data_IF_417277850891
#
_entry.id   IF_417277850891
#
_cell.length_a   1.000
_cell.length_b   1.000
_cell.length_c   1.000
_cell.angle_alpha   90.00
_cell.angle_beta   90.00
_cell.angle_gamma   90.00
#
_symmetry.space_group_name_H-M   'P 1'
#
loop_
_entity.id
_entity.type
_entity.pdbx_description
1 polymer ?
#
# COMPACT_ATOMS: atom_id res chain seq x y z
N UNK A 1 72.44 32.16 -27.13
CA UNK A 1 70.82 32.96 -26.47
C UNK A 1 69.93 32.34 -27.44
N UNK A 2 69.16 31.05 -26.39
CA UNK A 2 67.92 30.34 -27.45
C UNK A 2 66.67 31.03 -26.54
N UNK A 3 65.74 31.74 -27.25
CA UNK A 3 64.26 31.86 -26.78
C UNK A 3 63.52 30.25 -26.24
N UNK A 4 62.85 30.79 -25.55
CA UNK A 4 62.11 30.18 -24.55
C UNK A 4 60.75 29.59 -24.94
N UNK A 5 60.78 28.53 -24.55
CA UNK A 5 59.52 27.23 -25.08
C UNK A 5 57.74 27.96 -24.58
N UNK A 6 57.47 27.51 -25.61
CA UNK A 6 55.76 27.69 -25.26
C UNK A 6 55.06 26.39 -24.40
N UNK A 7 54.47 26.08 -23.88
CA UNK A 7 54.00 25.25 -22.94
C UNK A 7 52.46 25.36 -22.88
N UNK A 8 52.04 24.54 -22.75
CA UNK A 8 50.25 24.13 -22.93
C UNK A 8 48.88 24.87 -22.17
N UNK A 9 48.06 24.94 -22.75
CA UNK A 9 46.97 25.78 -21.65
C UNK A 9 47.01 25.08 -20.77
N UNK A 10 46.37 24.78 -19.84
CA UNK A 10 45.85 24.33 -19.01
C UNK A 10 43.92 24.41 -18.85
N UNK A 11 43.42 23.32 -19.03
CA UNK A 11 41.41 24.33 -19.15
C UNK A 11 41.35 24.52 -18.30
N UNK A 12 40.20 26.04 -18.01
CA UNK A 12 40.04 26.69 -17.09
C UNK A 12 38.31 25.67 -16.45
N UNK A 13 39.03 24.76 -15.55
CA UNK A 13 37.52 24.13 -14.25
C UNK A 13 36.69 25.60 -14.39
N UNK A 14 35.63 25.63 -15.17
CA UNK A 14 34.40 26.51 -14.80
C UNK A 14 34.13 26.13 -13.35
N UNK A 15 34.72 26.88 -12.15
CA UNK A 15 33.56 27.05 -10.73
C UNK A 15 32.20 27.54 -11.20
N UNK A 16 31.62 25.91 -10.89
CA UNK A 16 30.19 26.36 -11.11
C UNK A 16 30.14 26.99 -9.32
N UNK A 17 29.34 28.17 -9.64
CA UNK A 17 28.87 29.55 -8.96
C UNK A 17 28.76 28.92 -7.75
N UNK A 18 28.60 28.10 -6.84
CA UNK A 18 27.74 27.99 -5.75
C UNK A 18 27.82 29.07 -5.04
N UNK A 19 26.99 29.87 -5.18
CA UNK A 19 26.74 30.86 -4.26
C UNK A 19 26.06 30.27 -3.29
N UNK A 20 27.06 29.88 -2.15
CA UNK A 20 26.48 29.54 -0.69
C UNK A 20 26.07 30.94 -0.44
N UNK A 21 25.04 31.36 -0.35
CA UNK A 21 24.48 32.42 0.55
C UNK A 21 25.07 32.69 1.62
N UNK A 22 26.14 33.84 1.63
CA UNK A 22 26.80 33.88 3.28
C UNK A 22 25.45 34.64 4.24
N UNK A 23 25.59 33.82 5.06
CA UNK A 23 24.91 34.01 6.11
C UNK A 23 25.49 35.15 7.41
N UNK A 24 25.48 36.49 6.37
CA UNK A 24 26.33 37.73 6.95
C UNK A 24 25.45 38.67 7.25
N UNK A 25 24.78 39.19 8.27
CA UNK A 25 24.40 40.44 8.41
C UNK A 25 23.45 41.18 7.15
N UNK A 26 22.35 40.09 6.53
CA UNK A 26 21.14 40.71 5.61
C UNK A 26 20.04 41.32 6.55
N UNK A 27 20.70 42.73 6.67
CA UNK A 27 19.44 43.80 6.55
C UNK A 27 18.17 43.13 6.19
N UNK A 28 16.97 42.81 6.17
CA UNK A 28 15.86 42.20 5.72
C UNK A 28 15.39 42.75 4.60
N UNK A 29 15.35 41.85 3.62
CA UNK A 29 15.33 43.08 2.20
C UNK A 29 13.51 43.85 2.41
N UNK A 30 13.73 44.43 1.81
CA UNK A 30 11.79 45.20 2.40
C UNK A 30 10.52 43.74 1.72
N UNK A 31 11.26 43.17 0.82
CA UNK A 31 10.48 41.97 0.53
C UNK A 31 9.96 40.92 1.64
N UNK A 32 10.92 40.22 2.20
CA UNK A 32 11.05 39.60 3.34
C UNK A 32 10.43 40.68 4.48
N UNK A 33 10.13 41.45 4.80
CA UNK A 33 9.46 42.82 5.95
C UNK A 33 8.39 42.85 5.42
N UNK A 34 7.68 43.01 3.67
CA UNK A 34 6.36 42.86 3.30
C UNK A 34 5.51 41.85 3.82
N UNK A 35 6.67 40.66 3.10
CA UNK A 35 5.95 39.19 3.53
C UNK A 35 5.93 38.66 5.12
N UNK A 36 6.50 39.55 6.05
CA UNK A 36 6.51 38.68 7.17
C UNK A 36 5.21 39.95 8.01
N UNK A 37 4.96 41.07 7.38
CA UNK A 37 3.98 41.75 7.69
C UNK A 37 2.75 40.72 7.35
N UNK A 38 2.42 40.45 6.14
CA UNK A 38 1.25 40.63 5.61
C UNK A 38 1.04 38.60 6.20
N UNK A 39 2.17 38.08 6.73
CA UNK A 39 1.64 36.83 7.39
C UNK A 39 1.06 37.24 8.86
N UNK A 40 2.14 38.11 9.45
CA UNK A 40 1.46 38.68 10.75
C UNK A 40 -0.15 38.79 10.78
N UNK A 41 -0.87 39.97 9.43
CA UNK A 41 -2.09 40.05 9.05
C UNK A 41 -3.14 39.02 9.04
N UNK A 42 -2.04 38.09 8.51
CA UNK A 42 -2.82 36.68 7.92
C UNK A 42 -3.44 35.62 9.42
N UNK A 43 -2.39 35.63 10.41
CA UNK A 43 -2.47 34.85 11.15
C UNK A 43 -3.09 36.09 12.54
N UNK A 44 -3.47 37.21 12.64
CA UNK A 44 -4.75 37.90 13.17
C UNK A 44 -5.85 37.84 13.03
N UNK A 45 -6.02 37.88 11.05
CA UNK A 45 -7.49 37.32 10.49
C UNK A 45 -8.12 36.08 11.16
N UNK A 46 -6.98 35.09 11.69
CA UNK A 46 -7.28 33.54 11.55
C UNK A 46 -7.96 34.20 13.23
N UNK A 47 -7.07 34.47 13.87
CA UNK A 47 -7.26 34.31 15.80
C UNK A 47 -8.83 35.19 15.40
N UNK A 48 -9.39 36.37 14.96
CA UNK A 48 -10.21 37.35 14.64
C UNK A 48 -11.44 35.71 14.82
N UNK A 49 -11.43 35.20 13.40
CA UNK A 49 -12.15 33.95 13.25
C UNK A 49 -12.63 33.18 14.63
N UNK A 50 -11.45 32.78 15.26
CA UNK A 50 -11.85 31.97 15.74
C UNK A 50 -12.13 32.89 16.99
N UNK A 51 -12.09 33.93 17.61
CA UNK A 51 -13.00 34.81 18.31
C UNK A 51 -14.42 34.87 18.44
N UNK A 52 -14.75 34.88 16.93
CA UNK A 52 -16.12 35.61 16.22
C UNK A 52 -16.72 33.90 16.23
N UNK A 53 -16.09 32.81 15.52
CA UNK A 53 -16.71 31.56 16.49
C UNK A 53 -17.35 31.18 17.92
N UNK A 54 -16.19 31.47 18.45
CA UNK A 54 -16.25 31.17 20.04
C UNK A 54 -17.67 31.93 20.50
N UNK A 55 -17.90 33.48 19.88
CA UNK A 55 -19.03 34.36 20.49
C UNK A 55 -20.23 33.40 19.74
N UNK A 56 -20.27 32.87 18.84
CA UNK A 56 -21.27 32.48 17.89
C UNK A 56 -21.65 31.49 18.88
N UNK A 57 -20.93 30.31 18.93
CA UNK A 57 -21.25 29.03 19.76
C UNK A 57 -22.18 29.80 21.19
N UNK A 58 -21.46 30.59 21.81
CA UNK A 58 -21.72 30.93 22.99
C UNK A 58 -23.51 31.51 23.08
N UNK A 59 -23.57 31.87 22.02
CA UNK A 59 -24.91 32.78 22.03
C UNK A 59 -25.79 31.87 21.46
N UNK A 60 -25.64 31.02 20.93
CA UNK A 60 -26.42 29.81 20.48
C UNK A 60 -26.54 28.89 22.00
N UNK A 61 -25.24 28.58 22.81
CA UNK A 61 -25.83 27.89 24.20
C UNK A 61 -26.91 28.46 25.11
N UNK A 62 -26.15 30.13 24.76
CA UNK A 62 -27.61 30.62 25.39
C UNK A 62 -29.00 30.61 25.37
N UNK A 63 -28.94 30.87 23.73
CA UNK A 63 -30.15 30.83 23.49
C UNK A 63 -30.76 29.44 23.37
N UNK A 64 -30.44 28.19 23.38
CA UNK A 64 -30.71 26.69 23.81
C UNK A 64 -30.82 26.75 24.89
N UNK A 65 -30.30 27.42 25.77
CA UNK A 65 -31.04 27.27 27.07
C UNK A 65 -31.71 28.41 28.20
N UNK A 66 -32.34 29.21 27.33
CA UNK A 66 -33.14 30.42 27.86
C UNK A 66 -34.44 29.93 27.94
N UNK A 67 -34.76 28.91 28.03
CA UNK A 67 -36.60 27.70 27.80
C UNK A 67 -36.50 27.11 29.16
N UNK A 68 -35.10 26.54 29.75
CA UNK A 68 -34.96 26.05 31.25
C UNK A 68 -35.18 26.52 32.31
N UNK A 69 -35.98 26.44 33.30
CA UNK A 69 -35.77 26.97 34.75
C UNK A 69 -34.58 26.35 35.50
N UNK A 70 -33.27 26.19 35.17
CA UNK A 70 -32.25 25.56 35.73
C UNK A 70 -31.25 27.23 35.10
N UNK A 71 -31.12 27.90 34.54
CA UNK A 71 -30.56 28.82 34.23
C UNK A 71 -30.51 30.10 34.69
N UNK A 72 -29.62 29.82 36.25
CA UNK A 72 -29.06 30.64 36.77
C UNK A 72 -27.72 31.51 36.42
N UNK A 73 -26.45 30.80 37.42
CA UNK A 73 -25.46 31.39 38.07
C UNK A 73 -24.66 31.29 36.47
N UNK A 74 -25.20 30.06 35.68
CA UNK A 74 -24.30 29.62 34.70
C UNK A 74 -24.29 30.63 33.26
N UNK A 75 -26.00 31.36 33.26
CA UNK A 75 -26.05 32.32 32.07
C UNK A 75 -25.42 33.24 32.30
N UNK A 76 -25.48 33.93 33.78
CA UNK A 76 -24.33 35.00 34.02
C UNK A 76 -23.20 34.95 33.74
N UNK A 77 -22.47 34.03 33.96
CA UNK A 77 -21.49 33.48 33.52
C UNK A 77 -21.03 33.22 31.95
N UNK A 78 -21.80 32.98 30.92
CA UNK A 78 -21.79 32.97 30.01
C UNK A 78 -21.84 34.39 29.47
N UNK A 79 -23.03 35.35 29.62
CA UNK A 79 -23.27 36.57 29.33
C UNK A 79 -21.83 37.78 29.28
N UNK A 80 -20.99 37.31 30.76
CA UNK A 80 -19.65 37.96 30.87
C UNK A 80 -18.13 37.53 29.94
N UNK A 81 -18.42 36.48 29.83
CA UNK A 81 -17.89 35.73 28.81
C UNK A 81 -18.07 36.74 27.29
N UNK A 82 -19.08 36.52 26.59
CA UNK A 82 -19.47 37.13 25.27
C UNK A 82 -18.75 39.05 25.74
N UNK A 83 -19.38 39.25 26.96
CA UNK A 83 -18.35 41.07 26.76
C UNK A 83 -16.77 40.70 26.80
N UNK A 84 -16.64 39.75 27.34
CA UNK A 84 -14.63 40.20 27.27
C UNK A 84 -14.49 39.59 25.65
N UNK A 85 -15.16 38.73 24.86
CA UNK A 85 -15.07 38.29 23.93
C UNK A 85 -15.00 39.56 22.60
N UNK A 86 -15.93 40.40 23.10
CA UNK A 86 -16.44 41.55 22.32
C UNK A 86 -15.10 42.90 22.72
N UNK A 87 -14.99 43.04 24.03
CA UNK A 87 -13.63 43.50 23.78
C UNK A 87 -12.47 43.08 23.04
N UNK A 88 -12.15 41.33 23.59
CA UNK A 88 -10.99 41.09 22.80
C UNK A 88 -11.13 41.35 21.06
N UNK A 89 -12.29 41.60 20.68
CA UNK A 89 -12.27 41.32 19.47
C UNK A 89 -11.84 42.85 19.07
N UNK A 90 -12.54 43.84 19.74
CA UNK A 90 -12.72 45.12 19.23
C UNK A 90 -11.07 45.62 19.60
N UNK A 91 -10.29 45.01 20.24
CA UNK A 91 -9.01 45.92 20.59
C UNK A 91 -8.47 44.33 19.32
N UNK A 92 -8.45 43.43 18.96
CA UNK A 92 -7.81 42.59 17.86
C UNK A 92 -8.12 43.56 16.28
N UNK A 93 -9.09 44.16 16.10
CA UNK A 93 -9.67 45.16 15.24
C UNK A 93 -8.84 46.29 15.01
N UNK A 94 -8.30 46.68 15.55
CA UNK A 94 -7.88 47.62 16.08
C UNK A 94 -5.65 47.23 15.72
N UNK A 95 -5.68 46.07 16.12
CA UNK A 95 -4.19 45.50 15.79
C UNK A 95 -4.19 45.52 14.06
N UNK A 96 -5.27 44.90 14.03
CA UNK A 96 -5.00 44.66 12.50
C UNK A 96 -5.33 46.29 11.48
N UNK A 97 -6.10 46.82 12.24
CA UNK A 97 -6.19 48.06 11.09
C UNK A 97 -4.10 49.05 11.44
N UNK A 98 -3.55 48.76 12.66
CA UNK A 98 -2.25 48.93 12.69
C UNK A 98 -1.10 48.32 11.96
N UNK A 99 -1.96 47.03 11.60
CA UNK A 99 -0.67 45.99 10.67
C UNK A 99 -1.11 46.30 9.45
N UNK A 100 -2.27 46.74 9.07
CA UNK A 100 -2.73 46.73 7.65
C UNK A 100 -2.11 48.43 7.28
N UNK A 101 -2.06 49.79 8.14
CA UNK A 101 -1.19 50.64 7.87
C UNK A 101 0.24 50.31 7.45
N UNK A 102 1.02 49.14 8.53
CA UNK A 102 2.27 48.32 8.71
C UNK A 102 2.54 48.35 7.15
N UNK A 103 1.70 47.31 6.73
CA UNK A 103 1.49 46.79 5.63
C UNK A 103 1.96 47.60 4.14
N UNK A 104 0.92 48.66 4.35
CA UNK A 104 0.49 49.84 3.08
C UNK A 104 2.14 50.52 3.21
N UNK A 105 2.80 51.12 4.35
CA UNK A 105 3.87 51.86 4.47
C UNK A 105 4.67 50.64 3.81
N UNK A 106 5.21 49.30 4.34
CA UNK A 106 6.29 48.86 3.23
C UNK A 106 6.09 48.35 1.66
N UNK A 107 4.52 48.06 1.71
CA UNK A 107 4.23 47.70 -0.06
C UNK A 107 5.06 48.86 -0.61
N UNK A 108 4.93 50.31 -0.31
CA UNK A 108 5.49 51.70 -0.86
C UNK A 108 6.63 51.76 -1.01
N UNK A 109 7.74 50.74 -0.51
CA UNK A 109 9.30 50.18 -0.96
C UNK A 109 9.71 49.84 -2.00
N UNK A 110 10.12 50.44 -2.90
CA UNK A 110 10.44 49.92 -4.44
C UNK A 110 10.93 47.90 -4.18
N UNK A 111 10.34 47.41 -5.07
CA UNK A 111 10.79 46.40 -4.82
C UNK A 111 10.24 45.49 -3.61
N UNK A 112 9.41 46.00 -2.66
CA UNK A 112 8.39 45.13 -1.44
C UNK A 112 7.78 44.69 -1.95
N UNK A 113 6.84 44.76 -3.15
CA UNK A 113 5.79 43.53 -3.48
C UNK A 113 6.51 42.76 -4.64
N UNK A 114 6.96 42.00 -5.03
CA UNK A 114 8.22 40.79 -5.98
C UNK A 114 7.10 40.07 -5.79
N UNK A 115 6.58 39.91 -7.27
CA UNK A 115 5.72 38.22 -7.57
C UNK A 115 6.64 37.34 -7.75
N UNK A 116 6.55 36.80 -6.70
CA UNK A 116 7.65 34.95 -6.60
C UNK A 116 7.07 34.46 -8.59
N UNK A 117 8.19 34.27 -9.04
CA UNK A 117 7.65 33.29 -10.01
C UNK A 117 7.31 32.28 -10.02
N UNK A 118 6.58 31.70 -10.55
CA UNK A 118 5.91 30.25 -10.22
C UNK A 118 6.96 29.47 -10.66
N UNK A 119 6.79 28.37 -9.64
CA UNK A 119 7.82 27.27 -9.77
C UNK A 119 7.69 26.72 -11.20
N UNK A 120 8.60 26.86 -12.48
CA UNK A 120 8.38 26.40 -13.54
C UNK A 120 8.42 24.84 -13.38
N UNK A 121 7.40 24.30 -13.44
CA UNK A 121 7.03 22.47 -13.06
C UNK A 121 8.17 21.87 -14.30
N UNK A 122 9.21 21.22 -13.74
CA UNK A 122 10.46 20.85 -14.38
C UNK A 122 9.89 19.23 -14.44
N UNK A 123 9.31 18.71 -14.74
CA UNK A 123 8.81 17.24 -15.08
C UNK A 123 8.04 16.83 -15.96
N UNK A 124 7.42 15.39 -16.61
CA UNK A 124 6.82 14.90 -17.52
C UNK A 124 5.91 16.02 -17.57
N UNK A 125 5.07 15.82 -18.83
CA UNK A 125 3.40 16.92 -19.02
C UNK A 125 2.47 15.44 -17.90
N UNK A 126 1.73 16.62 -16.76
CA UNK A 126 0.89 15.59 -16.77
C UNK A 126 0.01 15.02 -17.40
N UNK A 127 -0.44 15.16 -18.86
CA UNK A 127 -0.58 13.96 -19.66
C UNK A 127 -0.22 12.67 -19.63
N UNK A 128 1.00 12.68 -19.52
CA UNK A 128 1.66 11.61 -19.15
C UNK A 128 1.24 10.56 -17.91
N UNK A 129 0.96 10.98 -16.86
CA UNK A 129 0.57 10.52 -15.98
C UNK A 129 -1.07 10.12 -16.02
N UNK A 130 -1.73 10.94 -16.85
CA UNK A 130 -3.48 10.58 -17.09
C UNK A 130 -3.25 9.37 -18.13
N UNK A 131 -2.70 9.62 -19.36
CA UNK A 131 -2.70 8.87 -20.67
C UNK A 131 -1.68 7.48 -20.54
N UNK A 132 -1.26 7.65 -19.86
CA UNK A 132 -0.05 6.83 -19.35
C UNK A 132 -0.59 5.37 -19.11
N UNK A 133 -1.73 5.46 -18.31
CA UNK A 133 -2.01 3.74 -17.69
C UNK A 133 -3.06 3.96 -18.48
N UNK A 134 -3.79 4.73 -18.93
CA UNK A 134 -5.24 4.39 -20.16
C UNK A 134 -4.53 3.55 -21.11
N UNK A 135 -3.44 4.05 -21.96
CA UNK A 135 -3.02 3.47 -22.91
C UNK A 135 -2.07 2.25 -22.86
N UNK A 136 -1.59 2.33 -21.37
CA UNK A 136 -1.00 0.91 -21.11
C UNK A 136 -2.17 -0.23 -20.49
N UNK A 137 -3.53 -0.18 -20.35
CA UNK A 137 -4.29 -0.76 -19.95
C UNK A 137 -5.19 -0.94 -21.45
N UNK A 138 -5.10 0.28 -22.38
CA UNK A 138 -5.77 -0.35 -23.94
C UNK A 138 -5.27 -1.75 -24.42
N UNK A 139 -3.56 -1.52 -24.52
CA UNK A 139 -2.91 -2.75 -24.92
C UNK A 139 -2.69 -3.92 -24.16
N UNK A 140 -2.34 -3.50 -23.16
CA UNK A 140 -2.01 -4.38 -22.26
C UNK A 140 -3.12 -5.75 -21.61
N UNK A 141 -4.24 -5.07 -21.43
CA UNK A 141 -5.59 -6.00 -21.46
C UNK A 141 -5.73 -6.76 -22.13
N UNK A 142 -6.07 -6.58 -23.55
CA UNK A 142 -6.44 -7.61 -24.87
C UNK A 142 -5.27 -8.41 -24.89
N UNK A 143 -3.96 -8.39 -25.23
CA UNK A 143 -3.48 -8.90 -24.78
C UNK A 143 -3.21 -9.94 -24.27
N UNK A 144 -3.29 -9.77 -22.40
CA UNK A 144 -3.59 -10.53 -21.67
C UNK A 144 -4.42 -11.62 -21.98
N UNK A 145 -5.76 -11.02 -21.82
CA UNK A 145 -6.92 -11.85 -22.26
C UNK A 145 -6.59 -12.68 -23.37
N UNK A 146 -5.80 -12.64 -24.43
CA UNK A 146 -5.46 -13.54 -25.81
C UNK A 146 -4.39 -14.31 -25.29
N UNK A 147 -3.35 -14.00 -24.52
CA UNK A 147 -2.86 -15.06 -23.86
C UNK A 147 -3.10 -16.45 -22.94
N UNK A 148 -4.40 -15.67 -22.21
CA UNK A 148 -4.65 -16.14 -21.47
C UNK A 148 -5.56 -17.43 -21.86
N UNK A 149 -6.69 -16.90 -23.09
CA UNK A 149 -7.24 -17.52 -23.40
C UNK A 149 -6.66 -18.89 -24.51
N UNK A 150 -5.44 -18.51 -24.65
CA UNK A 150 -4.25 -18.88 -25.40
C UNK A 150 -3.90 -20.37 -24.67
N UNK A 151 -3.58 -20.22 -24.04
CA UNK A 151 -2.84 -20.70 -22.65
C UNK A 151 -4.41 -22.30 -22.03
N UNK A 152 -5.49 -21.21 -21.63
CA UNK A 152 -6.52 -22.47 -21.56
C UNK A 152 -7.18 -23.30 -22.54
N UNK A 153 -7.04 -22.67 -23.35
CA UNK A 153 -7.51 -23.39 -24.81
C UNK A 153 -6.75 -24.94 -25.14
N UNK A 154 -5.33 -24.52 -24.82
CA UNK A 154 -4.15 -25.36 -24.77
C UNK A 154 -4.18 -26.43 -23.93
N UNK A 155 -4.60 -26.05 -22.56
CA UNK A 155 -4.87 -27.43 -21.65
C UNK A 155 -6.32 -28.19 -21.97
N UNK A 156 -6.88 -27.58 -22.08
CA UNK A 156 -8.59 -28.47 -22.52
C UNK A 156 -8.16 -29.30 -23.52
N UNK A 157 -7.40 -29.27 -24.51
CA UNK A 157 -7.04 -29.87 -25.67
C UNK A 157 -6.05 -31.23 -25.26
N UNK A 158 -5.17 -30.76 -24.18
CA UNK A 158 -4.46 -31.94 -23.50
C UNK A 158 -5.25 -33.49 -22.29
N UNK A 159 -6.10 -32.30 -21.88
CA UNK A 159 -7.05 -33.16 -21.05
C UNK A 159 -8.24 -33.84 -21.52
N UNK A 160 -8.64 -33.75 -22.62
CA UNK A 160 -9.49 -34.01 -23.49
C UNK A 160 -9.05 -35.34 -24.35
N UNK A 161 -7.74 -35.44 -24.34
CA UNK A 161 -6.79 -36.39 -25.00
C UNK A 161 -6.47 -37.44 -23.50
N UNK A 162 -7.04 -37.75 -22.83
CA UNK A 162 -7.01 -38.97 -21.91
C UNK A 162 -6.69 -40.16 -22.75
N UNK A 163 -5.42 -40.69 -23.20
CA UNK A 163 -4.53 -41.79 -24.51
C UNK A 163 -5.64 -42.77 -24.13
N UNK A 164 -6.56 -43.54 -25.18
CA UNK A 164 -6.97 -44.44 -25.20
C UNK A 164 -6.12 -45.71 -24.29
N UNK A 165 -4.79 -45.72 -25.04
CA UNK A 165 -3.33 -46.21 -24.23
C UNK A 165 -3.65 -46.26 -22.94
N UNK A 166 -3.94 -45.45 -21.80
CA UNK A 166 -4.11 -45.49 -20.73
C UNK A 166 -5.08 -46.25 -20.30
N UNK A 167 -6.09 -46.14 -20.46
CA UNK A 167 -7.26 -46.59 -20.39
C UNK A 167 -7.14 -48.24 -20.49
N UNK A 168 -6.66 -48.60 -21.53
CA UNK A 168 -6.64 -50.29 -22.09
C UNK A 168 -5.71 -50.32 -21.02
N UNK A 169 -4.69 -50.23 -20.83
CA UNK A 169 -3.33 -50.51 -19.95
C UNK A 169 -4.00 -50.26 -18.23
N UNK A 170 -5.03 -49.96 -17.96
CA UNK A 170 -5.66 -49.50 -16.93
C UNK A 170 -6.68 -50.97 -16.71
N UNK A 171 -7.37 -51.43 -17.82
CA UNK A 171 -8.19 -52.54 -18.13
C UNK A 171 -7.19 -53.82 -17.84
N UNK A 172 -6.41 -53.59 -18.97
CA UNK A 172 -5.45 -54.90 -19.06
C UNK A 172 -4.47 -55.36 -17.74
N UNK A 173 -4.25 -53.89 -16.20
CA UNK A 173 -3.62 -54.38 -15.43
C UNK A 173 -4.65 -54.90 -14.37
N UNK A 174 -6.17 -54.17 -14.58
CA UNK A 174 -7.08 -54.96 -13.90
C UNK A 174 -7.29 -56.52 -14.39
N UNK A 175 -7.40 -56.82 -15.31
CA UNK A 175 -7.67 -58.25 -15.37
C UNK A 175 -6.34 -59.00 -15.07
N UNK A 176 -5.35 -58.37 -15.30
CA UNK A 176 -3.85 -59.21 -14.59
C UNK A 176 -4.09 -59.20 -13.08
N UNK A 177 -4.89 -58.51 -12.24
CA UNK A 177 -4.82 -58.49 -11.07
C UNK A 177 -5.78 -59.32 -10.67
N UNK A 178 -7.11 -59.91 -11.39
CA UNK A 178 -8.13 -60.64 -11.61
C UNK A 178 -7.47 -61.73 -11.30
N UNK A 179 -6.66 -61.75 -12.48
CA UNK A 179 -5.83 -63.61 -12.82
C UNK A 179 -4.78 -63.87 -11.57
N UNK A 180 -4.09 -62.76 -11.09
CA UNK A 180 -3.12 -62.86 -9.89
C UNK A 180 -3.78 -63.51 -8.64
N UNK A 181 -4.91 -62.77 -8.43
CA UNK A 181 -5.77 -63.16 -7.21
C UNK A 181 -6.40 -64.26 -7.40
N UNK A 182 -6.96 -64.86 -8.60
CA UNK A 182 -7.03 -66.67 -8.62
C UNK A 182 -6.10 -67.56 -9.12
N UNK A 183 -5.04 -67.50 -9.24
CA UNK A 183 -4.20 -68.22 -9.05
C UNK A 183 -3.07 -68.23 -7.86
N UNK A 184 -3.33 -67.13 -6.65
CA UNK A 184 -2.67 -67.07 -5.25
C UNK A 184 -3.87 -67.73 -4.42
N UNK A 185 -4.95 -68.19 -4.75
CA UNK A 185 -6.44 -68.83 -4.57
C UNK A 185 -6.14 -70.05 -4.04
N UNK A 186 -5.63 -70.46 -6.04
CA UNK A 186 -5.39 -72.05 -6.15
C UNK A 186 -4.00 -72.56 -5.51
N UNK A 187 -3.10 -71.72 -5.75
CA UNK A 187 -2.07 -71.96 -4.95
C UNK A 187 -2.01 -72.17 -3.98
N UNK A 188 -2.98 -71.54 -2.91
CA UNK A 188 -3.10 -71.09 -1.22
C UNK A 188 -4.06 -72.41 -1.11
N UNK A 189 -5.02 -73.23 -1.78
CA UNK A 189 -5.68 -74.50 -2.15
C UNK A 189 -5.05 -75.80 -2.40
N UNK A 190 -3.49 -75.67 -3.21
CA UNK A 190 -3.16 -76.64 -3.67
C UNK A 190 -2.13 -77.50 -2.20
N UNK A 191 -1.62 -76.01 -1.58
CA UNK A 191 -0.55 -75.92 -0.62
C UNK A 191 -1.34 -76.69 0.47
N UNK A 192 -2.64 -76.16 0.99
CA UNK A 192 -3.58 -76.94 1.91
C UNK A 192 -3.81 -77.94 1.75
N UNK A 193 -3.89 -78.66 0.76
CA UNK A 193 -4.63 -79.81 -0.14
C UNK A 193 -3.11 -81.13 0.46
N UNK A 194 -1.90 -80.33 -0.25
CA UNK A 194 -0.76 -81.13 0.19
C UNK A 194 -0.45 -81.59 1.46
N UNK A 195 -0.85 -80.30 2.19
CA UNK A 195 -0.15 -80.08 3.51
C UNK A 195 -1.08 -81.74 4.73
N UNK A 196 -2.53 -81.32 4.43
CA UNK A 196 -3.77 -82.27 4.57
C UNK A 196 -2.96 -83.69 4.00
N UNK A 197 -2.79 -83.86 2.76
CA UNK A 197 -2.24 -85.51 2.17
C UNK A 197 -1.19 -85.79 2.93
N UNK A 198 0.29 -84.86 3.45
CA UNK A 198 1.25 -85.40 4.26
C UNK A 198 1.07 -85.55 5.20
N UNK A 199 0.22 -85.02 6.16
CA UNK A 199 -0.66 -85.02 7.60
C UNK A 199 -1.54 -86.70 7.49
N UNK A 200 -2.24 -86.82 6.58
CA UNK A 200 -3.25 -88.18 6.30
C UNK A 200 -2.13 -89.00 6.09
N UNK A 201 -1.12 -88.87 5.30
CA UNK A 201 -0.27 -90.16 5.16
C UNK A 201 0.75 -90.39 6.19
N UNK A 202 0.90 -89.20 7.11
CA UNK A 202 1.91 -89.31 8.30
C UNK A 202 1.35 -90.29 9.42
N UNK A 203 -0.10 -90.12 9.32
CA UNK A 203 -1.53 -90.29 10.11
C UNK A 203 -1.14 -91.98 9.97
N UNK A 204 -1.56 -92.30 8.75
CA UNK A 204 -1.47 -93.65 8.22
C UNK A 204 -0.66 -94.31 8.49
N UNK A 205 0.75 -93.98 8.45
CA UNK A 205 1.78 -94.75 8.69
C UNK A 205 1.95 -94.64 9.97
N UNK A 206 1.98 -94.03 10.69
CA UNK A 206 1.88 -93.82 12.38
C UNK A 206 1.10 -95.29 12.87
N UNK A 207 -0.19 -95.38 12.20
CA UNK A 207 -1.12 -96.38 12.44
C UNK A 207 -0.90 -98.02 12.06
N UNK A 208 0.12 -98.22 10.58
CA UNK A 208 0.52 -99.76 10.55
C UNK A 208 1.50 -100.12 11.29
N UNK A 209 2.59 -98.98 11.93
CA UNK A 209 3.86 -99.45 12.54
C UNK A 209 3.60 -100.08 13.92
N UNK A 210 2.28 -99.57 14.59
CA UNK A 210 2.03 -99.63 15.85
C UNK A 210 1.17 -100.94 16.10
N UNK A 211 0.85 -101.96 15.19
CA UNK A 211 -0.05 -102.90 14.98
C UNK A 211 0.54 -104.19 15.09
N UNK A 212 2.07 -104.23 14.12
CA UNK A 212 3.16 -105.27 14.14
C UNK A 212 3.76 -105.80 15.20
N UNK A 213 4.08 -104.96 16.98
CA UNK A 213 4.24 -105.11 17.66
C UNK A 213 4.16 -105.47 19.00
N UNK A 214 3.02 -106.65 18.80
CA UNK A 214 2.01 -106.79 19.61
C UNK A 214 1.65 -108.69 19.29
N UNK A 215 2.70 -109.20 19.07
CA UNK A 215 2.47 -111.05 19.61
C UNK A 215 4.26 -111.03 19.46
N UNK A 216 4.18 -111.72 20.60
CA UNK A 216 5.07 -112.74 21.19
C UNK A 216 3.93 -112.96 22.23
#
# INVERSE_FOLDING_TARGET
>A
MQPPAVAPAVPQATQAEQTTPALADAVPSAAAMYEAARAHRNALGEQMESLEQSRHSLLRELEDHDGSDVAGPARTGMEQRIVILDQRIAELDKNISTVDAQIARTASIPGAVVEKPDPVRQGPPEEMYVIGPIVALAVLLPMSIAFARRIWRRSVTTVLTMPRELNDRLFQLEQTAESTALEVERIGEGQRFMTKLLTERGSHALGEGARVNETV
#
